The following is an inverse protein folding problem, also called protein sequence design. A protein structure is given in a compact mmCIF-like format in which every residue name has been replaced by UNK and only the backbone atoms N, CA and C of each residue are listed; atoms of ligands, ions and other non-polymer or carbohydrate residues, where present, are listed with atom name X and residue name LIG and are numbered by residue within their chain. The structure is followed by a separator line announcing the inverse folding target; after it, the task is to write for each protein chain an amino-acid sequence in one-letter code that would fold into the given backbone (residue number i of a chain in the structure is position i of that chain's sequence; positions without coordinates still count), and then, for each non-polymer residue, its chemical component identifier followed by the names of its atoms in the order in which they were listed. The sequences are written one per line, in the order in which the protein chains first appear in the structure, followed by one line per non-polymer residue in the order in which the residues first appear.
data_IF_722654626973
#
_entry.id   IF_722654626973
#
_cell.length_a   1.000
_cell.length_b   1.000
_cell.length_c   1.000
_cell.angle_alpha   90.00
_cell.angle_beta   90.00
_cell.angle_gamma   90.00
#
_symmetry.space_group_name_H-M   'P 1'
#
loop_
_entity.id
_entity.type
_entity.pdbx_description
1 polymer ?
#
# COMPACT_ATOMS: atom_id res chain seq x y z
N UNK A 1 -2.14 27.29 39.56
CA UNK A 1 -3.31 27.35 38.43
C UNK A 1 -2.81 27.59 37.10
N UNK A 2 -2.31 28.50 36.85
CA UNK A 2 -1.85 29.30 35.73
C UNK A 2 -0.87 28.02 35.16
N UNK A 3 0.46 27.43 35.55
CA UNK A 3 0.94 26.18 35.57
C UNK A 3 0.22 25.08 34.83
N UNK A 4 -0.86 24.81 35.18
CA UNK A 4 -1.76 23.66 34.59
C UNK A 4 -1.88 23.88 33.47
N UNK A 5 -2.59 24.81 33.30
CA UNK A 5 -3.16 25.74 32.12
C UNK A 5 -1.89 24.94 30.84
N UNK A 6 -1.26 26.00 31.15
CA UNK A 6 0.15 26.09 30.55
C UNK A 6 0.47 24.86 30.27
N UNK A 7 0.73 23.97 30.90
CA UNK A 7 1.14 22.51 30.68
C UNK A 7 -0.03 21.58 29.63
N UNK A 8 -1.33 21.81 29.83
CA UNK A 8 -2.19 21.18 29.12
C UNK A 8 -2.24 21.61 27.61
N UNK A 9 -1.98 23.31 27.54
CA UNK A 9 -1.94 23.89 26.36
C UNK A 9 -0.68 23.52 25.61
N UNK A 10 0.28 23.38 26.02
CA UNK A 10 1.69 22.95 25.42
C UNK A 10 1.62 21.42 24.82
N UNK A 11 0.90 20.40 26.19
CA UNK A 11 0.63 19.22 25.42
C UNK A 11 -0.59 19.10 24.72
N UNK A 12 -1.17 19.76 24.50
CA UNK A 12 -2.54 19.93 23.24
C UNK A 12 -1.81 20.38 21.79
N UNK A 13 -0.96 20.99 22.16
CA UNK A 13 -0.24 22.20 20.79
C UNK A 13 0.95 21.12 20.32
N UNK A 14 1.89 20.45 21.12
CA UNK A 14 2.60 18.93 20.79
C UNK A 14 1.68 18.32 19.98
N UNK A 15 0.72 17.69 20.41
CA UNK A 15 0.01 16.71 19.99
C UNK A 15 -0.87 17.39 18.64
N UNK A 16 -1.22 18.16 18.19
CA UNK A 16 -1.62 19.49 16.95
C UNK A 16 -0.30 19.51 16.37
N UNK A 17 0.74 19.57 16.42
CA UNK A 17 1.88 20.00 15.85
C UNK A 17 2.22 18.42 15.68
N UNK A 18 2.53 17.53 16.16
CA UNK A 18 2.77 15.96 15.62
C UNK A 18 1.89 15.27 14.95
N UNK A 19 0.48 15.62 14.80
CA UNK A 19 -0.43 15.15 13.97
C UNK A 19 -0.45 15.97 12.73
N UNK A 20 -0.39 17.56 12.36
CA UNK A 20 -0.13 18.00 11.39
C UNK A 20 1.61 17.78 10.84
N UNK A 21 2.62 16.94 11.26
CA UNK A 21 3.77 16.39 10.23
C UNK A 21 3.40 14.97 10.32
N UNK A 22 2.29 14.36 10.97
CA UNK A 22 2.34 13.34 9.94
C UNK A 22 0.46 12.70 9.69
N UNK A 23 -0.43 14.29 9.21
CA UNK A 23 -1.56 14.04 8.31
C UNK A 23 -1.35 13.28 7.40
N UNK A 24 -0.57 12.81 6.62
CA UNK A 24 -0.46 11.72 4.92
C UNK A 24 -1.21 10.57 5.68
N UNK A 25 -0.34 10.12 6.99
CA UNK A 25 0.28 8.77 7.70
C UNK A 25 -1.85 8.75 8.68
N UNK A 26 -1.76 9.81 9.34
CA UNK A 26 -3.37 9.83 9.75
C UNK A 26 -4.75 9.59 8.81
N UNK A 27 -4.57 10.27 7.54
CA UNK A 27 -5.67 10.21 6.47
C UNK A 27 -5.54 8.69 5.76
N UNK A 28 -4.47 8.07 5.65
CA UNK A 28 -4.61 6.75 5.47
C UNK A 28 -5.72 5.78 5.92
N UNK A 29 -6.18 5.68 7.74
CA UNK A 29 -6.60 4.90 8.32
C UNK A 29 -8.36 5.10 7.96
N UNK A 30 -9.08 6.19 7.70
CA UNK A 30 -10.23 6.69 6.86
C UNK A 30 -10.10 6.13 5.61
N UNK A 31 -9.21 5.77 4.63
CA UNK A 31 -9.24 4.98 3.67
C UNK A 31 -9.16 3.41 3.58
N UNK A 32 -8.48 3.13 4.82
CA UNK A 32 -8.22 1.58 4.59
C UNK A 32 -9.45 1.39 5.27
N UNK A 33 -10.09 2.14 6.56
CA UNK A 33 -11.35 1.50 6.75
C UNK A 33 -12.48 1.61 5.51
N UNK A 34 -12.68 2.50 4.64
CA UNK A 34 -13.26 2.16 3.63
C UNK A 34 -12.76 1.33 2.72
N UNK A 35 -11.52 1.21 2.41
CA UNK A 35 -11.30 -0.13 1.39
C UNK A 35 -11.96 -1.35 2.14
N UNK A 36 -11.77 -2.09 3.54
CA UNK A 36 -12.44 -2.88 4.38
C UNK A 36 -14.06 -2.95 4.52
N UNK A 37 -14.39 -2.08 4.56
CA UNK A 37 -15.97 -2.13 4.72
C UNK A 37 -16.87 -2.12 3.37
N UNK A 38 -16.16 -1.03 2.59
CA UNK A 38 -16.84 -1.16 0.85
C UNK A 38 -16.23 -2.24 -0.04
N UNK A 39 -14.81 -2.75 0.17
CA UNK A 39 -14.16 -3.26 -0.77
C UNK A 39 -14.37 -4.98 -0.44
N UNK A 40 -13.62 -5.66 0.74
CA UNK A 40 -13.04 -6.62 1.46
C UNK A 40 -14.56 -7.36 1.69
N UNK A 41 -15.15 -6.89 2.37
CA UNK A 41 -16.85 -7.35 2.46
C UNK A 41 -17.45 -7.81 1.15
N UNK A 42 -17.25 -7.37 0.06
CA UNK A 42 -18.09 -7.74 -1.14
C UNK A 42 -17.15 -8.86 -1.81
N UNK A 43 -15.95 -8.79 -1.62
CA UNK A 43 -15.43 -9.97 -2.35
C UNK A 43 -15.59 -10.62 -1.68
N UNK A 44 -15.43 -10.63 0.08
CA UNK A 44 -15.30 -12.27 0.65
C UNK A 44 -16.76 -12.65 0.52
N UNK A 45 -18.01 -11.83 0.32
CA UNK A 45 -19.16 -12.45 -0.09
C UNK A 45 -19.54 -13.33 -1.42
N UNK A 46 -19.18 -12.13 -2.42
CA UNK A 46 -18.58 -13.23 -3.19
C UNK A 46 -17.91 -14.09 -3.68
N UNK A 47 -16.65 -14.46 -3.18
CA UNK A 47 -16.12 -15.78 -2.66
C UNK A 47 -17.14 -16.85 -2.52
N UNK A 48 -17.72 -16.71 -1.11
CA UNK A 48 -18.27 -17.69 -0.39
C UNK A 48 -19.52 -18.28 -1.40
N UNK A 49 -20.25 -17.44 -2.54
CA UNK A 49 -21.27 -17.92 -3.36
C UNK A 49 -20.71 -18.16 -4.53
N UNK A 50 -19.21 -18.60 -5.01
CA UNK A 50 -19.50 -19.47 -5.88
C UNK A 50 -20.05 -21.14 -6.38
N UNK A 51 -20.92 -20.73 -7.42
CA UNK A 51 -22.05 -21.70 -7.63
C UNK A 51 -21.73 -23.46 -7.86
N UNK A 52 -22.03 -23.61 -7.27
CA UNK A 52 -21.96 -25.59 -6.50
C UNK A 52 -22.07 -25.92 -8.10
N UNK A 53 -21.45 -26.25 -8.94
CA UNK A 53 -21.27 -26.99 -9.85
C UNK A 53 -21.96 -28.58 -9.03
N UNK A 54 -23.38 -29.21 -9.22
CA UNK A 54 -24.16 -30.25 -8.71
C UNK A 54 -24.14 -30.44 -7.23
N UNK A 55 -24.38 -29.20 -6.42
CA UNK A 55 -24.62 -29.72 -5.09
C UNK A 55 -24.03 -29.98 -4.36
N UNK A 56 -23.04 -30.63 -4.60
CA UNK A 56 -21.43 -31.25 -3.68
C UNK A 56 -20.16 -30.31 -3.24
N UNK A 57 -20.26 -30.23 -1.89
CA UNK A 57 -19.20 -29.58 -1.16
C UNK A 57 -20.06 -28.81 -0.24
N UNK A 58 -18.82 -28.76 1.45
CA UNK A 58 -18.91 -28.29 2.55
C UNK A 58 -19.26 -26.83 2.07
N UNK A 59 -19.90 -26.19 2.92
CA UNK A 59 -20.00 -24.34 2.39
C UNK A 59 -18.67 -23.87 2.94
N UNK A 60 -17.87 -23.38 1.99
CA UNK A 60 -16.92 -22.40 1.81
C UNK A 60 -16.84 -21.78 2.67
N UNK A 61 -17.17 -21.18 4.01
CA UNK A 61 -16.87 -20.03 4.95
C UNK A 61 -16.29 -18.98 4.76
N UNK A 62 -16.57 -17.99 4.79
CA UNK A 62 -15.98 -17.16 4.12
C UNK A 62 -14.57 -17.08 5.08
N UNK A 63 -13.31 -17.23 3.98
CA UNK A 63 -11.69 -16.81 5.14
C UNK A 63 -11.58 -15.76 5.58
N UNK A 64 -11.46 -15.88 6.84
CA UNK A 64 -10.80 -14.88 7.75
C UNK A 64 -9.80 -14.58 6.77
N UNK A 65 -8.66 -14.94 6.09
CA UNK A 65 -7.79 -13.96 5.88
C UNK A 65 -8.06 -12.83 4.86
N UNK A 66 -9.51 -12.65 4.01
CA UNK A 66 -9.33 -11.66 3.10
C UNK A 66 -9.66 -10.65 3.86
N UNK A 67 -10.41 -10.58 5.55
CA UNK A 67 -10.32 -9.47 6.13
C UNK A 67 -9.41 -8.65 6.82
N UNK A 68 -8.12 -9.69 6.52
CA UNK A 68 -6.66 -9.33 7.94
C UNK A 68 -6.10 -8.67 7.11
N UNK A 69 -6.26 -8.64 5.16
CA UNK A 69 -5.35 -8.32 4.37
C UNK A 69 -5.21 -7.00 4.55
N UNK A 70 -6.21 -6.26 4.45
CA UNK A 70 -6.08 -4.46 4.69
C UNK A 70 -5.74 -4.09 5.84
N UNK A 71 -6.54 -4.41 6.94
CA UNK A 71 -5.72 -3.48 8.21
C UNK A 71 -4.00 -3.94 8.45
N UNK A 72 -3.69 -5.09 8.20
CA UNK A 72 -2.35 -5.61 8.27
C UNK A 72 -1.60 -4.64 7.37
N UNK A 73 -1.83 -4.23 6.37
CA UNK A 73 -1.22 -3.55 5.40
C UNK A 73 -1.01 -2.33 5.93
N UNK A 74 -2.64 -1.54 6.76
CA UNK A 74 -2.29 -0.50 7.25
C UNK A 74 -2.07 -0.27 7.97
N UNK A 75 -1.57 -1.35 8.88
CA UNK A 75 -0.36 -1.70 10.33
C UNK A 75 1.00 -0.97 9.88
N UNK A 76 1.17 -2.25 8.93
CA UNK A 76 2.67 -2.04 8.26
C UNK A 76 2.99 -0.52 7.58
N UNK A 77 2.23 -0.37 6.77
CA UNK A 77 1.93 1.13 6.49
C UNK A 77 2.65 2.35 7.55
N UNK A 78 1.46 2.13 8.71
CA UNK A 78 1.65 3.22 9.68
C UNK A 78 3.33 3.02 10.38
N UNK A 79 3.38 2.02 10.45
CA UNK A 79 4.91 1.60 11.12
C UNK A 79 6.26 2.59 10.16
N UNK A 80 5.85 1.80 9.05
CA UNK A 80 7.18 2.69 7.79
C UNK A 80 7.27 3.93 8.23
N UNK A 81 5.55 4.76 7.61
CA UNK A 81 4.85 5.89 7.21
C UNK A 81 5.53 6.86 8.11
N UNK A 82 5.21 6.48 9.73
CA UNK A 82 5.51 7.25 10.93
C UNK A 82 7.04 7.98 10.76
N UNK A 83 7.88 6.56 10.24
CA UNK A 83 9.50 6.81 10.15
C UNK A 83 10.14 7.45 8.74
N UNK A 84 8.90 7.60 7.68
CA UNK A 84 9.31 8.26 6.52
C UNK A 84 9.22 9.66 6.54
N UNK A 85 10.54 10.08 5.71
CA UNK A 85 10.55 11.59 5.79
C UNK A 85 9.88 11.81 4.11
N UNK A 86 9.25 13.12 4.14
CA UNK A 86 8.70 13.84 3.47
C UNK A 86 9.93 13.51 1.95
N UNK A 87 8.73 13.35 0.57
CA UNK A 87 7.44 12.94 0.10
C UNK A 87 6.49 11.83 0.34
N UNK A 88 7.33 10.74 1.18
CA UNK A 88 7.30 9.40 1.02
C UNK A 88 5.95 9.22 1.38
N UNK A 89 5.35 9.51 2.68
CA UNK A 89 3.93 9.81 3.32
C UNK A 89 2.80 10.18 2.34
N UNK A 90 2.97 11.23 1.70
CA UNK A 90 2.07 11.86 0.46
C UNK A 90 2.18 10.72 -0.06
N UNK A 91 3.22 10.23 -0.98
CA UNK A 91 2.82 9.03 -2.06
C UNK A 91 1.76 7.84 -1.91
N UNK A 92 2.55 7.78 -0.65
CA UNK A 92 1.76 6.63 -0.03
C UNK A 92 0.36 7.00 0.48
N UNK A 93 -0.29 8.22 1.10
CA UNK A 93 -1.60 8.59 1.02
C UNK A 93 -2.01 8.24 -0.83
N UNK A 94 -1.68 8.87 -1.18
CA UNK A 94 -2.22 8.76 -2.73
C UNK A 94 -2.07 7.49 -3.31
N UNK A 95 -1.79 6.30 -3.23
CA UNK A 95 -1.47 5.06 -2.88
C UNK A 95 -2.57 4.28 -2.54
N UNK A 96 -2.77 5.02 -1.08
CA UNK A 96 -4.32 4.50 -0.62
C UNK A 96 -5.33 4.96 -1.13
N UNK A 97 -5.45 6.51 -1.51
CA UNK A 97 -6.65 6.80 -2.54
C UNK A 97 -6.89 6.24 -3.66
N UNK A 98 -5.95 5.41 -4.38
CA UNK A 98 -6.07 5.21 -5.32
C UNK A 98 -6.78 3.34 -5.31
N UNK A 99 -6.07 2.92 -4.42
CA UNK A 99 -6.76 1.55 -3.71
C UNK A 99 -7.80 1.41 -2.70
N UNK A 100 -8.82 2.50 -2.79
CA UNK A 100 -9.69 2.65 -2.77
C UNK A 100 -10.84 3.28 -3.41
N UNK A 101 -10.19 3.70 -4.54
CA UNK A 101 -11.14 4.79 -5.64
C UNK A 101 -10.95 4.01 -6.81
N UNK A 102 -10.34 3.49 -7.16
CA UNK A 102 -10.09 2.64 -7.93
C UNK A 102 -10.97 0.94 -8.85
N UNK A 103 -11.30 0.31 -7.63
CA UNK A 103 -12.14 -1.07 -7.46
C UNK A 103 -13.37 -0.21 -7.38
N UNK A 104 -13.82 1.11 -7.17
CA UNK A 104 -14.92 1.47 -6.93
C UNK A 104 -15.51 1.76 -8.32
N UNK A 105 -14.71 2.22 -8.69
CA UNK A 105 -14.58 3.19 -10.13
C UNK A 105 -15.13 1.74 -11.63
N UNK A 106 -14.19 0.65 -11.43
CA UNK A 106 -13.81 -0.08 -12.62
C UNK A 106 -14.61 -1.75 -11.51
N UNK A 107 -15.52 -1.65 -11.33
CA UNK A 107 -16.26 -2.99 -10.23
C UNK A 107 -16.09 -4.16 -10.84
N UNK A 108 -16.06 -4.04 -12.57
CA UNK A 108 -16.18 -5.53 -13.70
C UNK A 108 -14.77 -6.06 -12.52
N UNK A 109 -13.23 -5.63 -12.30
CA UNK A 109 -12.39 -6.27 -12.23
C UNK A 109 -11.60 -6.17 -11.04
N UNK A 110 -13.11 -5.46 -9.80
CA UNK A 110 -12.77 -5.39 -8.78
C UNK A 110 -12.12 -6.14 -7.86
N UNK A 111 -11.94 -7.46 -7.91
CA UNK A 111 -11.10 -8.33 -7.18
C UNK A 111 -9.70 -8.18 -7.18
N UNK A 112 -9.62 -8.35 -8.75
CA UNK A 112 -8.40 -8.45 -9.39
C UNK A 112 -7.39 -6.97 -8.57
N UNK A 113 -8.23 -6.04 -9.28
CA UNK A 113 -7.90 -4.65 -8.85
C UNK A 113 -7.24 -4.51 -7.32
N UNK A 114 -8.32 -4.63 -6.70
CA UNK A 114 -8.07 -4.81 -5.17
C UNK A 114 -6.56 -5.13 -4.72
N UNK A 115 -6.68 -6.84 -4.90
CA UNK A 115 -5.70 -7.81 -4.93
C UNK A 115 -4.19 -7.26 -5.37
N UNK A 116 -4.24 -6.56 -6.35
CA UNK A 116 -2.71 -6.38 -7.79
C UNK A 116 -2.38 -4.96 -6.73
N UNK A 117 -3.61 -3.83 -6.02
CA UNK A 117 -2.89 -2.85 -5.76
C UNK A 117 -2.40 -2.93 -3.92
N UNK A 118 -3.08 -3.48 -3.60
CA UNK A 118 -2.44 -4.41 -2.31
C UNK A 118 -1.02 -4.73 -2.67
N UNK A 119 -0.91 -5.50 -3.13
CA UNK A 119 0.44 -6.38 -3.68
C UNK A 119 1.33 -5.64 -3.73
N UNK A 120 1.02 -4.28 -4.72
CA UNK A 120 2.30 -3.38 -5.19
C UNK A 120 2.34 -2.04 -3.91
N UNK A 121 1.41 -2.02 -2.89
CA UNK A 121 1.42 -1.07 -1.80
C UNK A 121 2.06 -1.67 -1.00
N UNK A 122 2.00 -2.90 -0.47
CA UNK A 122 2.82 -4.04 0.57
C UNK A 122 4.43 -3.89 -0.08
N UNK A 123 4.77 -3.95 -1.27
CA UNK A 123 5.86 -4.02 -1.98
C UNK A 123 6.61 -2.50 -1.99
N UNK A 124 5.74 -1.17 -2.16
CA UNK A 124 6.26 -0.63 -1.88
C UNK A 124 6.51 -0.56 -0.45
N UNK A 125 5.43 -0.19 0.51
CA UNK A 125 5.61 0.05 2.37
C UNK A 125 7.19 -0.84 2.61
N UNK A 126 7.46 -2.54 2.21
CA UNK A 126 8.44 -2.78 2.69
C UNK A 126 9.88 -2.51 1.95
N UNK A 127 9.52 -2.09 0.58
CA UNK A 127 10.90 -0.89 0.18
C UNK A 127 11.13 -0.02 1.20
N UNK A 128 10.36 0.99 1.07
CA UNK A 128 10.47 2.26 2.40
C UNK A 128 10.91 1.58 3.46
N UNK A 129 10.60 0.50 4.65
CA UNK A 129 10.58 -0.16 5.21
C UNK A 129 12.66 -0.88 5.22
N UNK A 130 12.88 -1.47 4.39
CA UNK A 130 14.22 -1.84 4.27
C UNK A 130 15.23 -0.39 3.66
N UNK A 131 14.59 0.77 2.76
CA UNK A 131 15.04 1.91 3.01
C UNK A 131 15.63 2.63 3.95
N UNK A 132 14.53 2.62 5.30
CA UNK A 132 14.66 3.17 6.30
C UNK A 132 15.58 2.36 7.48
N UNK A 133 15.66 1.37 7.16
CA UNK A 133 16.52 -0.07 7.71
C UNK A 133 18.29 0.54 7.22
N UNK A 134 17.86 0.65 6.04
CA UNK A 134 19.56 0.77 5.50
C UNK A 134 19.68 2.03 6.34
N UNK A 135 19.41 3.05 6.05
CA UNK A 135 19.26 4.33 6.61
C UNK A 135 19.94 4.54 8.35
N UNK A 136 19.28 3.59 8.61
CA UNK A 136 19.42 3.80 10.43
C UNK A 136 20.55 2.75 10.74
N UNK A 137 20.79 1.23 9.90
CA UNK A 137 22.20 0.80 9.98
C UNK A 137 23.34 1.38 10.27
N UNK A 138 24.16 1.17 10.92
CA UNK A 138 25.49 1.14 11.02
C UNK A 138 25.98 0.01 12.19
N UNK A 139 27.07 -0.30 10.67
CA UNK A 139 27.80 -1.25 11.12
C UNK A 139 28.44 -1.37 12.65
N UNK A 140 28.34 -2.56 13.32
CA UNK A 140 28.97 -2.76 14.76
C UNK A 140 30.36 -2.37 14.12
N UNK A 141 31.34 -2.02 15.39
CA UNK A 141 32.54 -1.77 15.47
C UNK A 141 33.29 -3.24 15.13
N UNK A 142 32.65 -4.64 14.99
CA UNK A 142 33.47 -5.39 14.87
C UNK A 142 33.07 -6.41 13.62
N UNK A 143 32.00 -5.36 12.85
CA UNK A 143 32.18 -5.53 11.70
C UNK A 143 32.42 -4.85 10.24
N UNK A 144 32.99 -3.52 11.15
CA UNK A 144 33.85 -2.75 10.68
C UNK A 144 35.32 -3.27 10.47
N UNK A 145 35.37 -3.98 11.88
CA UNK A 145 36.97 -4.69 11.86
C UNK A 145 37.00 -6.08 11.06
N UNK A 146 35.94 -6.52 10.82
CA UNK A 146 35.79 -7.96 9.89
C UNK A 146 36.38 -6.78 8.79
N UNK A 147 35.60 -6.19 8.06
CA UNK A 147 35.90 -5.77 6.99
C UNK A 147 37.09 -5.07 6.33
N UNK A 148 37.95 -4.75 7.51
CA UNK A 148 39.31 -4.04 7.33
C UNK A 148 40.13 -4.91 7.35
N UNK A 149 39.85 -5.86 8.16
CA UNK A 149 40.61 -7.04 8.24
C UNK A 149 41.37 -8.26 6.75
N UNK A 150 39.57 -7.87 5.94
CA UNK A 150 39.37 -8.68 4.98
C UNK A 150 40.25 -8.05 3.36
N UNK A 151 40.08 -6.60 3.71
CA UNK A 151 40.82 -5.62 2.85
C UNK A 151 42.18 -5.12 3.28
N UNK A 152 42.91 -6.04 4.51
CA UNK A 152 44.09 -5.75 4.58
C UNK A 152 44.74 -4.23 4.88
N UNK A 153 43.44 -3.47 5.33
CA UNK A 153 44.06 -2.10 5.92
C UNK A 153 43.49 -1.44 6.66
N UNK A 154 44.44 -1.30 7.88
CA UNK A 154 42.97 -1.05 8.87
C UNK A 154 42.68 0.32 8.85
N UNK A 155 41.18 0.40 9.40
CA UNK A 155 40.21 1.91 9.12
C UNK A 155 39.66 1.51 7.86
N UNK A 156 39.93 0.89 6.80
CA UNK A 156 39.40 0.89 5.62
C UNK A 156 37.79 0.43 5.59
N UNK A 157 37.43 -0.37 6.54
CA UNK A 157 35.95 -0.94 6.95
C UNK A 157 35.13 0.72 6.72
N UNK A 158 35.12 1.80 7.52
CA UNK A 158 34.66 2.98 7.46
C UNK A 158 34.32 3.61 6.06
N UNK A 159 35.08 3.87 5.66
CA UNK A 159 35.53 4.45 4.29
C UNK A 159 34.86 3.44 3.21
N UNK A 160 34.69 2.08 3.04
CA UNK A 160 34.09 1.43 2.90
C UNK A 160 32.55 1.20 2.63
N UNK A 161 32.15 1.39 4.19
CA UNK A 161 30.96 1.76 4.42
C UNK A 161 29.97 2.70 3.98
N UNK A 162 31.06 4.06 4.21
CA UNK A 162 30.52 5.36 3.66
C UNK A 162 30.36 5.33 2.19
N UNK A 163 31.18 4.98 1.44
CA UNK A 163 31.08 4.36 -0.21
C UNK A 163 29.81 3.79 -0.68
N UNK A 164 29.53 2.39 0.17
CA UNK A 164 28.49 2.04 -0.43
C UNK A 164 26.79 2.15 -0.08
N UNK A 165 27.36 3.72 1.42
CA UNK A 165 25.73 3.71 1.53
C UNK A 165 25.71 5.44 0.44
N UNK A 166 26.83 5.95 -0.18
CA UNK A 166 26.63 7.13 -0.53
C UNK A 166 26.47 6.56 -2.04
N UNK A 167 26.83 5.20 -2.43
CA UNK A 167 26.77 5.03 -4.00
C UNK A 167 24.96 4.54 -3.75
N UNK A 168 24.75 3.37 -2.99
CA UNK A 168 23.02 2.66 -2.77
C UNK A 168 21.95 3.87 -2.80
N UNK A 169 22.08 4.83 -1.79
CA UNK A 169 21.49 5.81 -1.14
C UNK A 169 20.50 6.77 -2.47
N UNK A 170 21.03 7.23 -3.09
CA UNK A 170 20.97 7.84 -4.51
C UNK A 170 19.81 7.40 -5.05
N UNK A 171 19.94 5.81 -5.42
CA UNK A 171 19.25 4.90 -6.22
C UNK A 171 18.32 4.55 -5.29
N UNK A 172 18.32 4.12 -3.99
CA UNK A 172 16.97 3.58 -3.44
C UNK A 172 16.15 4.75 -3.24
N UNK A 173 16.79 5.89 -3.09
CA UNK A 173 15.48 7.31 -3.30
C UNK A 173 14.85 7.39 -4.60
N UNK A 174 15.77 7.24 -5.07
CA UNK A 174 14.94 7.53 -6.73
C UNK A 174 14.08 6.47 -7.10
N UNK A 175 13.97 4.86 -6.91
CA UNK A 175 13.23 3.98 -6.71
C UNK A 175 11.97 4.39 -5.95
N UNK A 176 12.04 4.90 -4.47
CA UNK A 176 10.98 4.89 -3.62
C UNK A 176 10.42 6.95 -3.87
N UNK A 177 11.16 7.59 -4.39
CA UNK A 177 10.44 8.37 -4.75
C UNK A 177 9.65 8.72 -6.44
N UNK A 178 10.34 8.02 -7.32
CA UNK A 178 9.80 7.89 -8.85
C UNK A 178 9.39 6.67 -8.83
N UNK A 179 10.19 6.27 -9.30
CA UNK A 179 10.11 4.35 -10.33
C UNK A 179 8.85 3.80 -9.60
N UNK A 180 8.72 3.56 -8.31
CA UNK A 180 8.03 2.83 -7.41
C UNK A 180 6.53 3.72 -7.72
N UNK A 181 6.04 4.76 -7.31
CA UNK A 181 5.51 5.26 -7.25
C UNK A 181 4.59 5.47 -8.97
N UNK A 182 5.37 5.40 -10.09
CA UNK A 182 5.43 5.86 -11.23
C UNK A 182 4.63 4.17 -11.70
N UNK A 183 4.92 3.25 -11.48
CA UNK A 183 4.76 1.55 -11.52
C UNK A 183 3.20 1.63 -10.73
N UNK A 184 2.70 2.26 -10.07
CA UNK A 184 2.10 2.15 -9.33
C UNK A 184 0.61 2.91 -10.30
N UNK A 185 0.90 4.29 -10.28
CA UNK A 185 -0.02 5.37 -10.97
C UNK A 185 -0.39 4.70 -12.37
N UNK A 186 0.67 4.81 -12.81
CA UNK A 186 1.14 3.97 -14.50
C UNK A 186 0.08 2.79 -14.50
N UNK A 187 0.23 1.97 -13.52
CA UNK A 187 -0.89 0.94 -13.47
C UNK A 187 -2.28 1.03 -13.74
N UNK A 188 -2.61 2.09 -12.78
CA UNK A 188 -4.15 2.53 -12.35
C UNK A 188 -4.67 3.28 -13.70
N UNK A 189 -3.23 4.18 -14.42
CA UNK A 189 -3.90 5.06 -15.80
C UNK A 189 -3.98 4.02 -16.52
N UNK A 190 -3.39 3.21 -16.56
CA UNK A 190 -3.84 2.11 -17.89
C UNK A 190 -5.07 1.01 -17.74
N UNK A 191 -5.27 1.38 -16.32
CA UNK A 191 -6.60 0.42 -16.46
C UNK A 191 -7.58 1.13 -16.69
N UNK A 192 -7.90 2.49 -16.43
CA UNK A 192 -8.56 3.24 -16.84
C UNK A 192 -8.67 3.74 -17.83
N UNK A 193 -8.02 3.80 -18.84
CA UNK A 193 -7.23 3.93 -20.57
C UNK A 193 -7.88 3.22 -21.28
N UNK A 194 -7.47 1.62 -20.70
CA UNK A 194 -8.34 0.32 -21.13
C UNK A 194 -10.11 0.13 -21.01
N UNK A 195 -9.82 0.72 -19.89
CA UNK A 195 -11.93 0.59 -19.36
C UNK A 195 -12.86 1.94 -20.17
N UNK A 196 -11.97 3.07 -20.52
CA UNK A 196 -12.39 3.97 -21.25
C UNK A 196 -12.94 3.39 -23.22
N UNK A 197 -11.97 2.98 -23.39
CA UNK A 197 -11.76 2.36 -24.64
C UNK A 197 -12.85 1.32 -24.88
N UNK A 198 -13.40 0.14 -23.80
CA UNK A 198 -14.46 -0.88 -24.06
C UNK A 198 -15.93 -0.41 -24.22
N UNK A 199 -16.13 0.80 -23.44
CA UNK A 199 -17.23 1.94 -23.83
C UNK A 199 -18.75 1.33 -22.99
N UNK A 200 -18.23 0.04 -22.11
CA UNK A 200 -19.09 -0.85 -21.39
C UNK A 200 -19.60 0.27 -20.20
N UNK A 201 -20.71 0.48 -19.67
CA UNK A 201 -21.25 0.95 -18.56
C UNK A 201 -20.43 0.97 -17.47
N UNK A 202 -19.76 1.82 -16.85
CA UNK A 202 -18.99 1.97 -15.70
C UNK A 202 -19.77 0.87 -14.43
N UNK A 203 -20.85 0.66 -14.34
CA UNK A 203 -21.67 0.27 -13.87
C UNK A 203 -22.51 -0.90 -14.03
N UNK A 204 -21.90 -1.46 -14.98
CA UNK A 204 -22.68 -2.99 -15.07
C UNK A 204 -22.14 -3.97 -14.54
N UNK A 205 -22.71 -4.89 -13.70
CA UNK A 205 -21.86 -6.57 -13.29
C UNK A 205 -21.95 -7.04 -14.01
N UNK A 206 -20.41 -8.40 -13.96
CA UNK A 206 -20.58 -9.17 -15.03
C UNK A 206 -21.83 -10.00 -15.17
N UNK A 207 -22.82 -10.34 -14.55
CA UNK A 207 -24.39 -10.91 -14.85
C UNK A 207 -25.36 -9.85 -15.17
N UNK A 208 -25.53 -8.63 -15.41
CA UNK A 208 -25.94 -7.91 -16.19
C UNK A 208 -25.21 -7.99 -17.92
N UNK A 209 -24.02 -8.39 -18.14
CA UNK A 209 -23.51 -8.81 -19.45
C UNK A 209 -23.69 -9.79 -19.62
N UNK A 210 -23.79 -10.99 -18.69
CA UNK A 210 -23.99 -12.43 -19.04
C UNK A 210 -25.71 -12.37 -19.67
N UNK A 211 -26.88 -11.22 -19.31
CA UNK A 211 -28.01 -11.30 -19.16
C UNK A 211 -28.22 -10.45 -20.87
N UNK A 212 -26.83 -9.38 -21.25
CA UNK A 212 -27.30 -9.12 -22.11
C UNK A 212 -27.03 -9.91 -23.63
N UNK A 213 -25.68 -10.62 -22.63
CA UNK A 213 -25.41 -11.91 -24.08
C UNK A 213 -26.20 -13.01 -24.29
N UNK A 214 -27.12 -13.55 -23.13
CA UNK A 214 -28.00 -14.56 -23.43
C UNK A 214 -29.58 -13.71 -24.56
N UNK A 215 -29.97 -12.48 -24.34
CA UNK A 215 -30.29 -11.70 -24.80
C UNK A 215 -30.20 -11.91 -26.15
N UNK A 216 -28.79 -11.91 -26.32
CA UNK A 216 -28.28 -11.39 -27.86
C UNK A 216 -28.97 -12.99 -29.08
N UNK A 217 -29.34 -13.54 -28.18
CA UNK A 217 -29.76 -14.68 -29.35
C UNK A 217 -31.53 -15.08 -29.29
N UNK A 218 -32.19 -14.29 -28.71
CA UNK A 218 -33.56 -14.42 -28.54
C UNK A 218 -34.65 -13.30 -28.94
N UNK A 219 -33.45 -12.40 -30.20
CA UNK A 219 -34.52 -11.15 -30.97
C UNK A 219 -34.64 -12.05 -32.07
N UNK A 220 -35.89 -11.87 -32.81
CA UNK A 220 -36.06 -12.65 -33.99
C UNK A 220 -35.81 -11.76 -34.98
#
# INVERSE_FOLDING_TARGET
MIDALIFTANGFLLILYWLWAHLPVVLTWPLAVGVTLLLDGEVSRRAGHRTRRYGRGKVQRESATAYLGTPLLALLWTVVGLAAPPPIPLIGLGMWACLLLVPLTIPLEREHLLSRLKWMLAVYAAAVGAFLLLLKAQLSPAALAAWSRQLGRPGAGEGLEAAVVSSVVPYAALMLWVIGPLMYFGYVAQRFAVHAKTRVSPWATAEERIRRLRGRGEVD
#
